data_IF_036492194440
#
_entry.id   IF_036492194440
#
_cell.length_a   1.000
_cell.length_b   1.000
_cell.length_c   1.000
_cell.angle_alpha   90.00
_cell.angle_beta   90.00
_cell.angle_gamma   90.00
#
_symmetry.space_group_name_H-M   'P 1'
#
loop_
_entity.id
_entity.type
_entity.pdbx_description
1 polymer ?
#
# COMPACT_ATOMS: atom_id res chain seq x y z
N UNK A 1 69.52 37.25 -25.28
CA UNK A 1 69.24 37.78 -26.40
C UNK A 1 67.82 38.29 -26.23
N UNK A 2 66.54 39.53 -25.62
CA UNK A 2 65.64 39.88 -25.74
C UNK A 2 65.74 40.49 -27.35
N UNK A 3 64.26 41.07 -27.79
CA UNK A 3 63.33 40.68 -27.61
C UNK A 3 62.05 40.29 -28.80
N UNK A 4 61.34 41.02 -28.42
CA UNK A 4 59.90 41.29 -29.53
C UNK A 4 58.57 40.88 -28.83
N UNK A 5 58.04 42.24 -28.69
CA UNK A 5 56.59 42.32 -28.11
C UNK A 5 56.51 42.87 -29.76
N UNK A 6 54.74 41.97 -30.20
CA UNK A 6 53.28 43.13 -30.99
C UNK A 6 52.73 43.22 -30.82
N UNK A 7 52.11 44.26 -29.40
CA UNK A 7 50.18 44.25 -29.32
C UNK A 7 49.62 44.37 -30.83
N UNK A 8 48.57 43.68 -30.63
CA UNK A 8 47.73 44.29 -31.33
C UNK A 8 45.94 44.59 -30.92
N UNK A 9 45.43 45.55 -31.60
CA UNK A 9 43.84 45.90 -30.28
C UNK A 9 43.41 45.20 -30.28
N UNK A 10 42.33 45.72 -29.43
CA UNK A 10 40.96 45.70 -28.90
C UNK A 10 39.91 46.01 -30.05
N UNK A 11 39.12 45.06 -30.21
CA UNK A 11 37.67 46.30 -31.26
C UNK A 11 36.74 45.21 -30.03
N UNK A 12 35.51 45.55 -29.86
CA UNK A 12 33.98 45.14 -29.08
C UNK A 12 32.99 44.79 -30.19
N UNK A 13 33.42 43.28 -30.36
CA UNK A 13 31.88 43.08 -31.04
C UNK A 13 30.90 42.99 -29.49
N UNK A 14 30.16 43.32 -29.94
CA UNK A 14 28.66 43.62 -29.12
C UNK A 14 27.94 42.29 -29.57
N UNK A 15 27.62 41.43 -28.64
CA UNK A 15 26.69 39.94 -28.84
C UNK A 15 25.73 40.63 -28.45
N UNK A 16 24.54 41.04 -29.15
CA UNK A 16 22.86 40.90 -28.43
C UNK A 16 22.42 39.91 -27.79
N UNK A 17 22.09 39.97 -26.66
CA UNK A 17 21.44 38.27 -25.90
C UNK A 17 19.91 38.67 -26.08
N UNK A 18 19.54 38.13 -27.16
CA UNK A 18 18.37 37.43 -27.36
C UNK A 18 17.31 36.92 -26.44
N UNK A 19 16.82 37.28 -25.61
CA UNK A 19 16.61 36.71 -23.80
C UNK A 19 15.00 35.56 -24.83
N UNK A 20 14.94 34.90 -24.42
CA UNK A 20 14.35 33.88 -24.66
C UNK A 20 13.18 33.90 -23.44
N UNK A 21 12.58 34.46 -23.61
CA UNK A 21 11.21 34.12 -22.77
C UNK A 21 10.24 32.72 -22.44
N UNK A 22 10.73 32.15 -21.92
CA UNK A 22 10.17 30.55 -21.97
C UNK A 22 8.86 31.35 -20.85
N UNK A 23 7.58 31.62 -21.50
CA UNK A 23 6.40 31.75 -20.79
C UNK A 23 6.23 30.47 -20.54
N UNK A 24 6.28 29.82 -18.80
CA UNK A 24 5.82 29.01 -17.99
C UNK A 24 4.34 29.22 -17.94
N UNK A 25 3.39 28.50 -18.95
CA UNK A 25 2.17 28.51 -19.04
C UNK A 25 2.10 27.87 -17.60
N UNK A 26 1.21 28.45 -16.44
CA UNK A 26 0.30 28.37 -15.53
C UNK A 26 -0.31 26.61 -16.03
N UNK A 27 -0.11 25.87 -15.12
CA UNK A 27 -0.71 24.53 -15.11
C UNK A 27 -2.28 24.86 -14.91
N UNK A 28 -3.43 24.59 -15.95
CA UNK A 28 -4.47 24.87 -15.68
C UNK A 28 -4.91 23.96 -13.52
N UNK A 29 -5.62 24.97 -13.22
CA UNK A 29 -5.61 24.67 -11.58
C UNK A 29 -7.22 23.42 -11.64
N UNK A 30 -6.94 22.58 -10.97
CA UNK A 30 -8.03 21.31 -10.98
C UNK A 30 -9.52 21.44 -10.69
N UNK A 31 -10.02 22.61 -10.57
CA UNK A 31 -10.81 23.51 -10.55
C UNK A 31 -11.52 23.97 -11.54
N UNK A 32 -11.07 23.96 -13.00
CA UNK A 32 -11.84 24.31 -14.12
C UNK A 32 -12.49 23.18 -14.74
N UNK A 33 -12.13 21.85 -14.74
CA UNK A 33 -12.16 20.45 -14.80
C UNK A 33 -13.22 20.11 -14.32
N UNK A 34 -14.21 20.41 -13.58
CA UNK A 34 -15.26 20.20 -12.75
C UNK A 34 -16.23 20.55 -13.29
N UNK A 35 -16.60 21.74 -13.92
CA UNK A 35 -17.59 22.11 -14.47
C UNK A 35 -18.46 21.91 -15.50
N UNK A 36 -17.80 21.32 -16.38
CA UNK A 36 -18.30 21.25 -17.89
C UNK A 36 -18.78 19.38 -17.85
N UNK A 37 -18.64 18.46 -16.44
CA UNK A 37 -19.45 17.20 -16.94
C UNK A 37 -20.94 17.35 -17.05
N UNK A 38 -21.66 16.63 -17.64
CA UNK A 38 -23.33 16.93 -17.79
C UNK A 38 -23.44 15.70 -16.41
N UNK A 39 -24.14 16.24 -15.82
CA UNK A 39 -24.66 15.83 -14.37
C UNK A 39 -25.77 14.75 -14.93
N UNK A 40 -25.35 13.11 -14.44
CA UNK A 40 -25.42 12.04 -15.01
C UNK A 40 -26.92 11.60 -13.78
N UNK A 41 -28.35 11.84 -14.34
CA UNK A 41 -29.60 11.79 -13.49
C UNK A 41 -29.61 10.53 -12.83
N UNK A 42 -29.50 9.83 -11.54
CA UNK A 42 -29.67 8.36 -10.86
C UNK A 42 -30.87 8.48 -11.14
N UNK A 43 -31.36 7.21 -11.98
CA UNK A 43 -33.20 6.63 -12.38
C UNK A 43 -33.56 5.75 -10.99
N UNK A 44 -32.53 5.61 -10.67
CA UNK A 44 -32.94 4.78 -9.57
C UNK A 44 -32.83 3.05 -9.40
N UNK A 45 -32.22 2.56 -10.64
CA UNK A 45 -31.58 2.00 -11.04
C UNK A 45 -29.98 1.47 -10.78
N UNK A 46 -29.81 0.29 -9.56
CA UNK A 46 -29.07 0.11 -8.65
C UNK A 46 -27.51 -0.08 -9.59
N UNK A 47 -27.74 -0.59 -10.61
CA UNK A 47 -26.61 -0.88 -11.77
C UNK A 47 -26.40 0.19 -12.20
N UNK A 48 -27.08 0.83 -12.83
CA UNK A 48 -26.76 2.51 -13.60
C UNK A 48 -25.75 3.49 -12.62
N UNK A 49 -26.36 3.28 -11.24
CA UNK A 49 -25.47 3.87 -10.02
C UNK A 49 -24.11 3.35 -10.19
N UNK A 50 -24.07 2.06 -9.84
CA UNK A 50 -22.62 1.26 -9.95
C UNK A 50 -21.80 1.36 -11.20
N UNK A 51 -22.12 1.73 -12.47
CA UNK A 51 -21.87 1.63 -13.63
C UNK A 51 -21.77 3.36 -14.05
N UNK A 52 -22.39 3.84 -13.58
CA UNK A 52 -22.66 5.67 -13.50
C UNK A 52 -22.78 6.24 -12.28
N UNK A 53 -21.74 6.49 -11.45
CA UNK A 53 -22.05 6.52 -10.18
C UNK A 53 -22.53 8.76 -10.01
N UNK A 54 -22.63 9.26 -9.56
CA UNK A 54 -22.93 10.98 -9.80
C UNK A 54 -21.54 11.74 -9.69
N UNK A 55 -21.21 12.76 -10.13
CA UNK A 55 -20.50 13.15 -10.25
C UNK A 55 -19.71 13.64 -9.21
N UNK A 56 -20.70 13.97 -7.83
CA UNK A 56 -20.58 14.71 -6.58
C UNK A 56 -19.66 13.29 -5.65
N UNK A 57 -19.97 12.01 -6.36
CA UNK A 57 -19.51 10.92 -5.24
C UNK A 57 -17.63 10.99 -5.30
N UNK A 58 -17.17 11.68 -6.65
CA UNK A 58 -16.03 11.84 -6.69
C UNK A 58 -15.51 13.33 -5.91
N UNK A 59 -16.62 13.95 -5.79
CA UNK A 59 -16.11 15.33 -4.54
C UNK A 59 -16.04 14.81 -3.41
N UNK A 60 -16.63 13.84 -3.23
CA UNK A 60 -16.62 12.88 -1.81
C UNK A 60 -15.10 12.89 -0.90
N UNK A 61 -14.47 12.57 -2.04
CA UNK A 61 -12.66 12.69 -1.74
C UNK A 61 -12.03 13.43 -1.25
N UNK A 62 -12.60 14.64 -1.88
CA UNK A 62 -11.70 15.90 -1.45
C UNK A 62 -12.62 16.87 -0.45
N UNK A 63 -13.99 16.53 -0.11
CA UNK A 63 -14.41 16.81 1.29
C UNK A 63 -14.10 15.83 2.43
N UNK A 64 -14.17 14.85 2.28
CA UNK A 64 -13.12 13.54 3.37
C UNK A 64 -11.53 14.21 3.73
N UNK A 65 -10.82 14.97 2.89
CA UNK A 65 -9.44 15.27 3.06
C UNK A 65 -9.71 16.70 3.52
N UNK A 66 -10.19 17.36 3.55
CA UNK A 66 -11.01 18.87 3.63
C UNK A 66 -10.93 18.78 5.63
N UNK A 67 -11.77 17.27 6.11
CA UNK A 67 -12.42 17.43 7.24
C UNK A 67 -11.79 16.28 8.27
N UNK A 68 -10.68 15.64 7.29
CA UNK A 68 -9.97 14.47 7.89
C UNK A 68 -11.33 13.11 8.37
N UNK A 69 -11.77 13.28 7.52
CA UNK A 69 -13.61 12.20 7.86
C UNK A 69 -13.12 11.05 6.84
N UNK A 70 -13.06 9.99 7.66
CA UNK A 70 -12.46 8.92 6.15
C UNK A 70 -14.39 8.75 5.64
N UNK A 71 -13.92 8.71 4.40
CA UNK A 71 -15.25 7.82 3.55
C UNK A 71 -16.55 6.88 3.85
N UNK A 72 -15.69 6.16 5.40
CA UNK A 72 -16.51 5.18 5.97
C UNK A 72 -17.23 5.56 6.99
N UNK A 73 -18.30 5.10 7.02
CA UNK A 73 -18.98 5.75 8.45
C UNK A 73 -18.18 4.70 9.60
N UNK A 74 -18.13 5.49 10.33
CA UNK A 74 -17.36 5.08 12.03
C UNK A 74 -16.73 3.22 12.04
N UNK A 75 -15.47 4.14 12.17
CA UNK A 75 -14.48 2.15 12.44
C UNK A 75 -15.48 1.53 13.52
N UNK A 76 -15.94 0.20 12.44
CA UNK A 76 -16.71 -0.94 14.01
C UNK A 76 -15.66 -0.89 15.34
N UNK A 77 -16.21 -0.95 16.17
CA UNK A 77 -15.27 -1.17 17.26
C UNK A 77 -14.70 -2.36 17.26
N UNK A 78 -13.79 -3.06 17.71
CA UNK A 78 -12.78 -3.99 17.52
C UNK A 78 -14.02 -5.21 18.00
N UNK A 79 -14.04 -6.64 17.45
CA UNK A 79 -14.90 -7.61 17.68
C UNK A 79 -14.39 -8.00 19.24
N UNK A 80 -15.37 -8.49 20.44
CA UNK A 80 -14.76 -8.66 21.35
C UNK A 80 -14.08 -10.21 21.68
N UNK A 81 -12.95 -10.31 21.76
CA UNK A 81 -12.55 -11.35 21.91
C UNK A 81 -12.78 -13.51 21.57
N UNK A 82 -13.77 -13.21 22.84
CA UNK A 82 -14.69 -14.35 22.68
C UNK A 82 -15.57 -14.78 21.41
N UNK A 83 -16.00 -13.80 21.00
CA UNK A 83 -17.05 -13.52 19.72
C UNK A 83 -16.14 -14.19 18.11
N UNK A 84 -14.75 -13.24 18.66
CA UNK A 84 -13.96 -13.59 17.15
C UNK A 84 -13.30 -14.64 17.17
N UNK A 85 -13.33 -15.43 18.25
CA UNK A 85 -12.88 -16.53 18.64
C UNK A 85 -13.94 -17.86 17.76
N UNK A 86 -14.70 -17.17 18.17
CA UNK A 86 -16.23 -18.18 17.83
C UNK A 86 -16.30 -17.96 16.14
N UNK A 87 -16.18 -16.79 16.05
CA UNK A 87 -16.34 -16.40 14.36
C UNK A 87 -15.30 -17.07 13.27
N UNK A 88 -14.01 -17.12 14.09
CA UNK A 88 -12.96 -17.89 13.67
C UNK A 88 -13.18 -19.14 13.28
N UNK A 89 -13.35 -19.77 14.49
CA UNK A 89 -13.70 -21.33 14.42
C UNK A 89 -14.90 -21.77 13.20
N UNK A 90 -15.82 -21.26 13.36
CA UNK A 90 -17.14 -21.40 12.69
C UNK A 90 -17.29 -21.28 11.08
N UNK A 91 -16.22 -19.96 10.57
CA UNK A 91 -16.23 -19.51 9.43
C UNK A 91 -15.20 -19.83 8.53
N UNK A 92 -14.10 -19.87 9.34
CA UNK A 92 -12.59 -19.90 8.72
C UNK A 92 -12.30 -21.32 7.99
N UNK A 93 -11.96 -21.27 6.81
CA UNK A 93 -11.55 -22.45 6.30
C UNK A 93 -9.98 -22.36 5.90
N UNK A 94 -9.35 -23.39 5.87
CA UNK A 94 -7.65 -23.30 5.37
C UNK A 94 -7.85 -24.61 4.36
N UNK A 95 -6.46 -24.66 3.93
CA UNK A 95 -6.00 -25.80 3.10
C UNK A 95 -5.79 -26.33 4.40
N UNK A 96 -5.33 -27.97 3.75
CA UNK A 96 -5.21 -28.93 4.65
C UNK A 96 -3.80 -29.18 5.78
N UNK A 97 -4.41 -29.37 6.81
CA UNK A 97 -2.82 -28.90 7.63
C UNK A 97 -2.26 -27.62 8.26
N UNK A 98 -3.33 -26.95 7.86
CA UNK A 98 -3.20 -25.53 8.66
C UNK A 98 -3.96 -25.39 9.36
N UNK A 99 -3.58 -24.19 10.87
CA UNK A 99 -4.53 -24.09 11.65
C UNK A 99 -4.49 -22.60 11.91
N UNK A 100 -5.89 -22.18 12.45
CA UNK A 100 -5.34 -20.62 12.61
C UNK A 100 -5.94 -20.45 14.14
N UNK A 101 -5.74 -19.68 15.11
CA UNK A 101 -6.23 -18.51 16.37
C UNK A 101 -5.96 -17.15 16.18
N UNK A 102 -7.29 -16.68 16.89
CA UNK A 102 -6.79 -15.16 17.54
C UNK A 102 -5.61 -14.95 18.59
N UNK A 103 -4.61 -14.12 17.94
CA UNK A 103 -3.08 -14.27 18.57
C UNK A 103 -3.75 -12.93 19.17
N UNK A 104 -4.23 -11.85 19.36
CA UNK A 104 -4.58 -10.89 19.99
C UNK A 104 -5.60 -10.01 19.09
N UNK A 105 -6.58 -9.55 20.10
CA UNK A 105 -7.47 -8.92 19.85
C UNK A 105 -7.49 -7.33 20.57
N UNK A 106 -8.49 -6.74 20.05
CA UNK A 106 -8.73 -5.45 20.90
C UNK A 106 -7.99 -4.08 20.29
N UNK A 107 -7.25 -4.75 18.63
CA UNK A 107 -6.30 -3.55 18.01
C UNK A 107 -7.19 -3.25 16.76
N UNK A 108 -7.90 -1.99 17.26
CA UNK A 108 -8.50 -1.08 16.39
C UNK A 108 -7.65 -1.09 15.28
N UNK A 109 -7.79 -0.76 13.63
CA UNK A 109 -7.83 -0.36 12.60
C UNK A 109 -6.09 -1.11 12.31
N UNK A 110 -5.81 -2.44 12.83
CA UNK A 110 -4.57 -3.22 12.39
C UNK A 110 -3.95 -3.41 10.83
N UNK A 111 -3.04 -2.56 10.75
CA UNK A 111 -2.70 -2.75 9.16
C UNK A 111 -1.42 -2.89 9.13
N UNK A 112 0.14 -2.26 8.88
CA UNK A 112 1.24 -3.12 8.65
C UNK A 112 1.48 -3.37 10.23
N UNK A 113 2.32 -4.53 9.15
CA UNK A 113 3.04 -5.16 10.71
C UNK A 113 4.54 -5.19 10.13
N UNK A 114 5.10 -5.27 11.61
CA UNK A 114 6.65 -5.54 11.39
C UNK A 114 7.37 -6.01 13.06
N UNK A 115 8.04 -6.51 12.59
CA UNK A 115 9.14 -7.17 14.24
C UNK A 115 10.16 -6.18 14.30
N UNK A 116 10.20 -5.89 15.24
CA UNK A 116 11.46 -5.39 15.91
C UNK A 116 12.78 -6.81 16.23
N UNK A 117 14.03 -6.22 16.68
CA UNK A 117 15.13 -7.17 16.79
C UNK A 117 14.79 -8.36 18.61
N UNK A 118 13.95 -7.36 19.07
CA UNK A 118 13.84 -7.93 20.45
C UNK A 118 12.39 -8.71 20.06
N UNK A 119 11.68 -9.54 19.09
CA UNK A 119 10.83 -10.22 18.67
C UNK A 119 9.53 -9.23 19.25
N UNK A 120 9.46 -7.85 19.36
CA UNK A 120 8.37 -6.91 19.40
C UNK A 120 7.43 -7.03 18.21
N UNK A 121 6.63 -6.86 18.06
CA UNK A 121 5.96 -6.99 17.10
C UNK A 121 5.05 -5.14 17.03
N UNK A 122 5.69 -4.92 15.92
CA UNK A 122 4.79 -3.27 16.07
C UNK A 122 3.78 -3.15 14.68
N UNK A 123 2.90 -2.05 15.09
CA UNK A 123 1.30 -1.97 14.41
C UNK A 123 0.89 -1.22 13.93
N UNK A 124 0.96 -0.69 12.64
CA UNK A 124 0.77 0.02 12.65
C UNK A 124 -1.17 0.36 12.37
N UNK A 125 -1.68 1.82 12.19
CA UNK A 125 -2.80 1.90 12.25
C UNK A 125 -3.47 2.98 10.87
N UNK A 126 -4.48 2.71 10.46
CA UNK A 126 -5.49 3.78 9.84
C UNK A 126 -6.19 4.84 10.25
N UNK A 127 -5.78 4.90 11.40
CA UNK A 127 -6.69 5.89 12.53
C UNK A 127 -5.62 7.09 12.59
N UNK A 128 -5.04 7.01 14.41
CA UNK A 128 -4.39 7.63 14.57
C UNK A 128 -2.91 7.07 15.97
N UNK A 129 -3.27 5.67 15.93
CA UNK A 129 -2.41 4.84 16.82
C UNK A 129 -1.42 3.99 16.01
N UNK A 130 -0.46 3.87 16.74
CA UNK A 130 0.43 2.65 16.98
C UNK A 130 0.96 2.02 18.01
N UNK A 131 0.77 0.46 17.88
CA UNK A 131 0.70 -0.55 18.85
C UNK A 131 2.11 -1.22 18.96
N UNK A 132 2.75 -1.66 20.35
CA UNK A 132 3.56 -2.75 20.50
C UNK A 132 2.76 -4.24 20.66
N UNK A 133 2.83 -4.85 20.49
CA UNK A 133 2.89 -6.47 20.93
C UNK A 133 3.50 -6.81 21.41
N UNK A 134 3.72 -7.73 22.60
CA UNK A 134 4.99 -8.29 23.15
C UNK A 134 4.49 -9.46 23.91
N UNK A 135 5.24 -10.88 23.60
CA UNK A 135 4.60 -12.50 24.88
C UNK A 135 5.03 -12.06 25.70
N UNK A 136 3.91 -12.17 26.92
CA UNK A 136 3.73 -12.39 28.35
C UNK A 136 3.18 -13.73 28.58
N UNK A 137 4.06 -14.43 28.92
CA UNK A 137 3.35 -15.96 29.20
C UNK A 137 3.07 -16.69 27.16
N UNK A 138 1.90 -16.78 27.50
CA UNK A 138 1.30 -17.50 26.15
C UNK A 138 0.51 -16.35 25.80
N UNK A 139 0.50 -14.93 26.49
CA UNK A 139 -0.41 -14.34 25.61
C UNK A 139 0.47 -13.09 24.89
N UNK A 140 -0.49 -12.48 23.98
CA UNK A 140 0.47 -11.40 22.95
C UNK A 140 -0.50 -10.02 24.02
N UNK A 141 -0.04 -9.42 24.19
CA UNK A 141 -0.70 -8.04 25.01
C UNK A 141 -0.19 -6.85 24.55
N UNK A 142 -1.45 -6.39 23.93
CA UNK A 142 -1.30 -4.91 22.68
C UNK A 142 -0.88 -3.91 23.77
N UNK A 143 -0.45 -2.83 23.46
CA UNK A 143 -0.21 -1.15 23.86
C UNK A 143 -0.09 -0.51 22.56
N UNK A 144 -0.83 0.34 23.07
CA UNK A 144 -0.64 1.82 22.31
C UNK A 144 0.71 2.01 22.53
N UNK A 145 1.37 2.22 22.17
CA UNK A 145 3.02 3.64 22.18
C UNK A 145 3.12 4.74 21.76
N UNK A 146 2.11 4.91 20.20
CA UNK A 146 2.14 6.00 19.53
C UNK A 146 0.81 6.59 19.72
N UNK A 147 -0.05 7.81 19.92
CA UNK A 147 -1.14 8.72 19.10
C UNK A 147 -0.88 9.86 19.04
N UNK A 148 -1.77 10.28 17.79
CA UNK A 148 -2.37 11.75 17.78
C UNK A 148 -1.71 11.96 15.90
N UNK A 149 -1.15 11.06 15.49
CA UNK A 149 -0.41 10.48 13.64
C UNK A 149 -1.46 10.79 13.03
N UNK A 150 -1.68 11.28 11.88
CA UNK A 150 -2.73 10.85 10.66
C UNK A 150 -2.75 9.96 9.94
N UNK A 151 -3.10 8.79 10.34
CA UNK A 151 -2.92 6.96 9.11
C UNK A 151 -1.60 6.85 9.41
N UNK A 152 -1.10 6.90 10.49
CA UNK A 152 -0.03 5.94 10.29
C UNK A 152 0.33 4.22 9.86
N UNK A 153 0.27 4.28 9.13
CA UNK A 153 -0.03 2.91 8.45
C UNK A 153 0.59 2.09 8.18
N UNK A 154 2.07 3.18 7.35
CA UNK A 154 3.31 2.56 7.58
C UNK A 154 4.34 2.30 8.33
N UNK A 155 4.87 1.31 8.74
CA UNK A 155 5.96 1.21 9.81
C UNK A 155 7.04 0.54 9.15
N UNK A 156 8.19 0.93 9.20
CA UNK A 156 9.54 -0.13 9.34
C UNK A 156 10.33 0.10 10.64
N UNK A 157 11.17 -0.99 10.61
CA UNK A 157 12.05 -1.38 11.55
C UNK A 157 13.47 -1.37 10.91
N UNK A 158 14.69 -0.51 11.57
CA UNK A 158 15.97 -0.40 11.14
C UNK A 158 16.58 -0.21 12.34
N UNK A 159 17.35 -0.88 12.89
CA UNK A 159 19.51 -0.83 13.70
C UNK A 159 18.61 0.05 14.21
N UNK A 160 17.59 -0.75 15.31
CA UNK A 160 16.91 -0.20 16.53
C UNK A 160 15.63 0.78 16.69
N UNK A 161 15.29 1.08 15.53
CA UNK A 161 14.53 2.72 15.59
C UNK A 161 13.12 1.69 14.97
N UNK A 162 11.76 2.26 15.17
CA UNK A 162 11.00 2.21 14.70
C UNK A 162 10.51 3.71 13.49
N UNK A 163 10.37 3.21 12.44
CA UNK A 163 9.91 4.60 11.66
C UNK A 163 8.72 4.19 11.36
N UNK A 164 7.83 5.55 11.66
CA UNK A 164 6.39 5.80 11.46
C UNK A 164 5.68 6.94 10.43
N UNK A 165 5.27 6.30 9.36
CA UNK A 165 4.79 7.43 8.15
C UNK A 165 3.72 7.85 8.76
N UNK A 166 3.79 9.24 8.43
CA UNK A 166 2.44 10.13 8.92
C UNK A 166 1.66 10.26 6.94
N UNK A 167 0.59 11.05 7.19
CA UNK A 167 0.24 11.80 5.71
C UNK A 167 1.70 11.96 4.69
N UNK A 168 2.25 13.07 5.36
CA UNK A 168 3.58 13.81 4.64
C UNK A 168 4.53 13.87 5.76
N UNK A 169 4.75 13.10 6.48
CA UNK A 169 5.80 12.82 6.83
C UNK A 169 6.65 11.16 7.54
N UNK A 170 7.50 11.48 7.61
CA UNK A 170 8.00 9.86 8.37
C UNK A 170 8.62 10.21 9.46
N UNK A 171 8.04 9.73 11.16
CA UNK A 171 9.12 10.05 11.95
C UNK A 171 9.94 8.77 12.26
N UNK A 172 10.76 9.10 12.83
CA UNK A 172 11.92 7.78 13.75
C UNK A 172 11.74 8.12 14.91
N UNK A 173 11.40 7.01 15.70
CA UNK A 173 11.81 6.83 16.94
C UNK A 173 12.91 5.93 17.17
N UNK A 174 13.63 6.84 18.03
CA UNK A 174 15.10 5.84 18.34
C UNK A 174 14.81 5.17 19.65
N UNK A 175 15.95 3.67 19.64
CA UNK A 175 15.67 2.53 20.47
C UNK A 175 14.31 2.41 21.05
N UNK A 176 13.58 2.05 20.39
CA UNK A 176 12.06 1.65 20.17
C UNK A 176 11.44 0.66 21.21
N UNK A 177 12.65 -0.02 21.43
CA UNK A 177 12.08 -1.42 22.35
C UNK A 177 12.32 -0.52 23.79
N UNK A 178 13.35 0.08 24.10
CA UNK A 178 13.60 0.79 25.23
C UNK A 178 12.51 1.67 25.86
N UNK A 179 11.80 2.40 24.83
CA UNK A 179 11.05 3.35 25.11
C UNK A 179 9.59 3.59 24.71
N UNK A 180 9.24 1.64 24.95
CA UNK A 180 7.86 1.88 24.57
C UNK A 180 6.65 2.66 25.95
N UNK A 181 6.93 3.22 26.75
CA UNK A 181 6.30 3.95 27.91
C UNK A 181 5.65 5.35 27.26
N UNK A 182 6.96 6.13 26.70
CA UNK A 182 6.90 7.28 25.87
C UNK A 182 8.21 7.88 24.66
N UNK A 183 7.58 7.17 23.50
CA UNK A 183 9.04 6.70 22.56
C UNK A 183 8.78 8.33 21.94
N UNK A 184 9.34 9.23 21.61
CA UNK A 184 9.96 10.62 21.49
C UNK A 184 10.27 10.37 19.91
N UNK A 185 9.59 11.07 18.73
CA UNK A 185 9.26 10.95 17.37
C UNK A 185 10.56 12.22 17.05
N UNK A 186 10.96 11.74 16.13
CA UNK A 186 11.89 13.03 15.33
C UNK A 186 11.45 13.02 13.90
N UNK A 187 11.08 13.99 13.26
CA UNK A 187 10.53 14.39 11.47
C UNK A 187 12.24 14.04 10.89
N UNK A 188 11.82 12.92 10.51
CA UNK A 188 13.19 12.12 9.50
C UNK A 188 13.37 12.76 8.16
N UNK A 189 11.98 13.04 7.49
CA UNK A 189 11.37 12.90 6.26
C UNK A 189 10.11 13.64 5.83
N UNK A 190 9.59 14.82 5.19
CA UNK A 190 8.66 15.18 4.88
C UNK A 190 8.34 16.02 3.78
N UNK A 191 8.86 15.38 2.43
CA UNK A 191 8.53 15.45 1.39
C UNK A 191 7.57 14.73 0.41
N UNK A 192 6.41 14.42 1.52
CA UNK A 192 5.50 13.78 0.77
C UNK A 192 4.15 14.90 0.24
N UNK A 193 3.64 14.35 -0.52
CA UNK A 193 2.03 15.39 -1.34
C UNK A 193 0.95 15.25 0.37
N UNK A 194 0.04 16.52 0.78
CA UNK A 194 -0.80 16.09 2.09
C UNK A 194 -2.07 15.49 1.82
N UNK A 195 -2.19 14.88 0.99
CA UNK A 195 -3.19 14.19 0.65
C UNK A 195 -3.69 12.87 1.66
N UNK A 196 -4.95 12.84 2.27
CA UNK A 196 -5.76 11.85 2.38
C UNK A 196 -5.77 10.43 2.12
N UNK A 197 -6.36 10.93 0.88
CA UNK A 197 -7.12 9.87 0.02
C UNK A 197 -5.62 9.14 -0.42
N UNK A 198 -5.77 7.97 -0.94
CA UNK A 198 -4.75 7.12 -1.04
C UNK A 198 -3.05 7.36 -0.07
N UNK A 199 -3.33 7.85 0.79
CA UNK A 199 -2.58 8.62 2.16
C UNK A 199 -1.31 7.59 3.03
N UNK A 200 -2.12 6.33 2.51
CA UNK A 200 -1.66 4.90 3.48
C UNK A 200 0.35 5.22 2.71
N UNK A 201 0.97 5.03 3.60
CA UNK A 201 2.14 5.17 3.42
C UNK A 201 2.83 3.50 3.61
N UNK A 202 2.78 2.44 3.04
CA UNK A 202 3.02 1.12 3.06
C UNK A 202 4.61 1.23 3.17
N UNK A 203 5.26 0.70 4.40
CA UNK A 203 7.21 0.62 4.29
C UNK A 203 7.51 -0.65 3.45
N UNK A 204 8.28 -0.96 2.72
CA UNK A 204 8.95 -1.90 2.04
C UNK A 204 10.10 -2.02 2.40
N UNK A 205 11.17 -2.24 4.02
CA UNK A 205 12.96 -2.60 3.79
C UNK A 205 12.92 -2.66 2.50
N UNK A 206 14.52 -2.27 2.09
CA UNK A 206 15.30 -2.82 1.03
C UNK A 206 16.30 -3.89 1.49
N UNK A 207 16.82 -4.97 1.30
CA UNK A 207 17.42 -5.85 1.98
C UNK A 207 18.94 -5.37 1.23
N UNK A 208 19.14 -4.86 0.43
CA UNK A 208 19.95 -4.50 -0.60
C UNK A 208 20.62 -3.08 0.03
N UNK A 209 19.96 -2.42 0.14
CA UNK A 209 20.34 -0.92 0.73
C UNK A 209 19.52 -0.60 2.13
N UNK A 210 20.15 -1.27 3.60
CA UNK A 210 19.97 -1.24 4.64
C UNK A 210 19.69 0.61 5.07
N UNK A 211 18.55 0.54 5.66
CA UNK A 211 17.74 1.79 6.27
C UNK A 211 17.24 2.87 4.89
N UNK A 212 16.79 1.67 3.83
CA UNK A 212 15.84 2.41 2.58
C UNK A 212 14.84 1.37 2.66
N UNK A 213 13.63 2.17 1.90
CA UNK A 213 12.94 1.78 2.26
C UNK A 213 11.83 1.85 1.04
N UNK A 214 11.06 0.98 0.18
CA UNK A 214 9.84 1.64 -0.72
C UNK A 214 8.76 2.05 -0.20
N UNK A 215 8.48 3.04 -0.48
CA UNK A 215 7.72 3.47 0.05
C UNK A 215 6.31 3.95 -1.15
N UNK A 216 4.86 3.41 -1.28
CA UNK A 216 3.99 4.37 -2.26
C UNK A 216 3.18 5.40 -1.87
N UNK A 217 3.42 6.49 -3.24
CA UNK A 217 2.48 7.45 -2.86
C UNK A 217 1.56 7.86 -4.02
N UNK A 218 0.49 7.51 -3.66
CA UNK A 218 -1.51 7.22 -4.46
C UNK A 218 -1.45 9.04 -4.40
N UNK A 219 -1.89 8.53 -5.88
CA UNK A 219 -3.05 9.98 -6.24
C UNK A 219 -4.27 10.15 -5.14
N UNK A 220 -4.89 11.62 -5.28
CA UNK A 220 -5.48 11.81 -4.37
C UNK A 220 -6.98 11.43 -4.90
N UNK A 221 -7.34 10.54 -5.73
CA UNK A 221 -8.38 10.69 -6.40
C UNK A 221 -8.36 8.79 -6.80
N UNK A 222 -9.58 8.79 -7.24
CA UNK A 222 -10.05 7.12 -7.88
C UNK A 222 -9.70 7.75 -9.02
N UNK A 223 -9.40 8.05 -10.42
CA UNK A 223 -8.63 8.55 -11.45
C UNK A 223 -8.66 10.01 -11.65
N UNK A 224 -7.74 10.67 -11.92
CA UNK A 224 -7.26 12.04 -12.08
C UNK A 224 -6.19 11.78 -12.97
N UNK A 225 -5.74 13.02 -13.53
CA UNK A 225 -4.13 13.26 -14.07
C UNK A 225 -3.54 13.53 -12.96
N UNK A 226 -2.15 13.32 -12.73
CA UNK A 226 -1.35 12.74 -11.64
C UNK A 226 -0.95 14.44 -11.26
N UNK A 227 -1.22 14.39 -10.17
CA UNK A 227 -1.08 15.71 -8.80
C UNK A 227 0.77 15.35 -9.25
N UNK A 228 1.41 16.50 -9.02
CA UNK A 228 2.89 16.14 -8.89
C UNK A 228 3.45 15.19 -7.85
N UNK A 229 4.42 14.78 -7.61
CA UNK A 229 4.75 13.40 -6.57
C UNK A 229 3.86 12.81 -5.69
N UNK A 230 3.42 12.37 -6.49
CA UNK A 230 2.07 11.22 -6.83
C UNK A 230 1.85 10.02 -7.75
N UNK A 231 1.20 8.94 -7.74
CA UNK A 231 1.72 7.69 -8.82
C UNK A 231 2.90 7.49 -8.67
N UNK A 232 3.40 7.24 -7.87
CA UNK A 232 4.45 7.10 -7.22
C UNK A 232 5.16 5.77 -6.41
N UNK A 233 5.94 5.10 -6.55
CA UNK A 233 6.95 4.38 -6.33
C UNK A 233 8.17 4.50 -5.45
N UNK A 234 8.68 5.43 -4.66
CA UNK A 234 9.83 6.00 -4.12
C UNK A 234 10.46 4.87 -3.15
N UNK A 235 11.87 5.33 -3.50
CA UNK A 235 12.70 4.75 -2.76
C UNK A 235 13.11 5.37 -1.91
N UNK A 236 13.40 5.46 -0.48
CA UNK A 236 13.74 6.75 0.52
C UNK A 236 14.86 5.86 1.61
N UNK A 237 15.93 7.09 1.74
CA UNK A 237 16.50 6.49 3.25
C UNK A 237 16.20 8.18 4.10
N UNK A 238 14.97 7.62 4.74
CA UNK A 238 14.46 9.12 5.73
C UNK A 238 15.70 9.40 6.51
N UNK A 239 16.41 9.02 7.40
CA UNK A 239 17.70 9.57 8.07
C UNK A 239 19.02 10.13 7.31
N UNK A 240 18.83 10.37 6.17
CA UNK A 240 20.07 11.11 4.95
C UNK A 240 19.00 12.06 3.94
N UNK A 241 17.57 11.82 4.24
CA UNK A 241 16.72 12.49 3.93
C UNK A 241 16.48 12.71 2.16
N UNK A 242 16.89 11.27 1.86
CA UNK A 242 17.17 11.06 0.53
C UNK A 242 15.99 10.58 -0.08
N UNK A 243 15.64 10.60 -1.26
CA UNK A 243 14.26 10.28 -2.00
C UNK A 243 14.23 9.99 -3.21
N UNK A 244 14.47 8.94 -4.28
CA UNK A 244 14.76 8.25 -5.47
C UNK A 244 13.32 7.65 -5.94
N UNK A 245 12.48 8.54 -7.23
CA UNK A 245 11.39 7.24 -8.23
C UNK A 245 12.03 6.24 -8.53
N UNK A 246 11.03 4.60 -7.81
CA UNK A 246 11.51 3.54 -8.30
C UNK A 246 10.78 3.06 -9.11
N UNK A 247 9.14 3.54 -9.32
CA UNK A 247 8.59 2.98 -10.27
C UNK A 247 7.57 4.56 -10.12
N UNK A 248 6.67 4.30 -11.37
CA UNK A 248 5.62 5.39 -12.42
C UNK A 248 3.75 4.70 -12.30
N UNK A 249 3.30 5.41 -12.06
CA UNK A 249 1.58 4.60 -12.88
C UNK A 249 1.31 3.91 -12.09
N UNK A 250 1.44 4.04 -10.54
CA UNK A 250 0.58 2.99 -9.55
C UNK A 250 -0.14 3.96 -9.21
N UNK A 251 -1.30 3.12 -9.05
CA UNK A 251 -2.85 4.30 -8.40
C UNK A 251 -3.29 4.46 -6.66
N UNK A 252 -3.22 2.85 -6.09
CA UNK A 252 -2.95 2.70 -4.70
C UNK A 252 -2.52 1.72 -4.00
N UNK A 253 -1.58 1.39 -3.88
CA UNK A 253 -0.31 0.46 -3.11
C UNK A 253 -0.14 0.30 -2.09
N UNK A 254 -0.74 -0.71 -1.26
CA UNK A 254 -0.86 -0.76 0.24
C UNK A 254 -0.01 -2.11 0.80
N UNK A 255 0.65 -2.46 -0.01
CA UNK A 255 1.52 -3.44 0.22
C UNK A 255 2.81 -4.01 -1.05
N UNK A 256 3.68 -4.78 -0.46
CA UNK A 256 4.67 -5.18 -1.19
C UNK A 256 5.96 -5.59 -0.14
N UNK A 257 6.53 -6.40 -1.29
CA UNK A 257 7.38 -7.30 -0.49
C UNK A 257 9.08 -7.24 -1.73
N UNK A 258 10.10 -7.60 -1.08
CA UNK A 258 11.55 -8.03 -2.35
C UNK A 258 11.34 -9.44 -2.08
N UNK A 259 11.34 -9.95 -3.39
CA UNK A 259 11.73 -11.36 -3.62
C UNK A 259 13.44 -11.40 -3.07
N UNK A 260 13.31 -12.51 -1.92
CA UNK A 260 14.29 -12.81 -1.62
C UNK A 260 15.56 -13.80 -2.58
N UNK A 261 14.82 -13.91 -3.72
CA UNK A 261 15.43 -15.02 -4.87
C UNK A 261 16.39 -13.70 -5.62
N UNK A 262 15.50 -12.33 -6.17
CA UNK A 262 16.32 -11.57 -7.24
C UNK A 262 16.47 -10.56 -6.34
N UNK A 263 16.01 -10.16 -5.34
CA UNK A 263 16.15 -8.90 -5.09
C UNK A 263 15.34 -8.04 -5.32
N UNK A 264 13.83 -8.11 -6.22
CA UNK A 264 13.32 -7.05 -7.21
C UNK A 264 12.00 -7.06 -6.23
N UNK A 265 11.56 -6.30 -5.91
CA UNK A 265 10.05 -5.14 -5.33
C UNK A 265 9.18 -5.96 -5.99
N UNK A 266 8.19 -6.18 -5.54
CA UNK A 266 6.93 -6.73 -5.77
C UNK A 266 6.06 -6.45 -5.14
N UNK A 267 4.74 -5.54 -5.62
CA UNK A 267 3.57 -4.41 -5.12
C UNK A 267 2.23 -4.95 -4.80
N UNK A 268 1.43 -5.22 -4.50
CA UNK A 268 0.21 -4.88 -4.79
C UNK A 268 -0.72 -3.34 -5.18
N UNK A 269 -1.68 -3.27 -6.18
CA UNK A 269 -2.30 -2.40 -6.47
C UNK A 269 -3.60 -2.48 -6.39
N UNK A 270 -4.41 -1.85 -5.49
CA UNK A 270 -5.78 -1.50 -5.89
C UNK A 270 -6.42 -0.84 -7.22
N UNK A 271 -7.10 -0.81 -7.76
CA UNK A 271 -7.53 -0.95 -9.66
C UNK A 271 -8.56 0.28 -9.00
N UNK A 272 -8.57 1.39 -10.09
CA UNK A 272 -10.03 2.42 -9.89
C UNK A 272 -11.43 1.89 -9.59
N UNK A 273 -12.27 2.46 -9.56
CA UNK A 273 -13.71 2.12 -8.87
C UNK A 273 -14.43 2.29 -10.06
N UNK A 274 -15.86 2.32 -10.34
CA UNK A 274 -16.93 2.45 -11.16
C UNK A 274 -16.26 2.04 -12.71
N UNK A 275 -16.22 0.92 -12.91
CA UNK A 275 -16.17 0.61 -14.31
C UNK A 275 -16.74 -1.21 -14.08
N UNK A 276 -17.60 -1.38 -13.57
CA UNK A 276 -18.24 -1.59 -12.99
C UNK A 276 -18.01 -3.36 -12.04
N UNK A 277 -18.44 -3.85 -12.15
CA UNK A 277 -18.07 -4.99 -10.72
C UNK A 277 -17.03 -6.03 -11.22
N UNK A 278 -16.88 -6.22 -12.65
CA UNK A 278 -15.82 -7.09 -13.14
C UNK A 278 -14.50 -6.59 -13.65
N UNK A 279 -14.51 -5.41 -13.88
CA UNK A 279 -13.37 -4.58 -14.63
C UNK A 279 -13.21 -3.53 -13.50
N UNK A 280 -12.32 -2.76 -13.57
CA UNK A 280 -10.20 -3.37 -13.71
C UNK A 280 -9.97 -4.25 -12.38
N UNK A 281 -9.82 -5.34 -13.18
CA UNK A 281 -8.84 -6.20 -12.32
C UNK A 281 -7.54 -5.25 -11.18
N UNK A 282 -7.89 -5.89 -9.79
CA UNK A 282 -6.69 -5.40 -8.86
C UNK A 282 -5.40 -5.98 -9.70
N UNK A 283 -4.05 -5.35 -8.89
CA UNK A 283 -2.96 -5.95 -9.71
C UNK A 283 -2.13 -6.60 -8.91
N UNK A 284 -1.60 -7.68 -8.87
CA UNK A 284 0.65 -7.39 -8.15
C UNK A 284 1.33 -7.31 -9.46
N UNK A 285 1.87 -6.52 -9.43
CA UNK A 285 3.13 -5.58 -9.95
C UNK A 285 3.95 -5.81 -9.70
N UNK A 286 5.79 -6.32 -10.52
CA UNK A 286 6.83 -6.80 -10.48
C UNK A 286 7.87 -5.54 -10.93
N UNK A 287 8.30 -5.08 -9.99
CA UNK A 287 9.33 -3.85 -10.57
C UNK A 287 10.68 -4.62 -11.12
N UNK A 288 11.20 -4.96 -12.15
CA UNK A 288 11.90 -5.69 -12.62
C UNK A 288 13.22 -4.74 -13.62
N UNK A 289 12.93 -3.01 -13.87
CA UNK A 289 13.76 -2.00 -13.65
C UNK A 289 13.17 -0.97 -13.27
N UNK A 290 14.20 0.72 -12.59
CA UNK A 290 13.91 1.09 -11.97
C UNK A 290 12.71 2.41 -13.39
N UNK A 291 11.87 3.08 -12.94
CA UNK A 291 11.69 3.77 -13.90
C UNK A 291 10.12 3.29 -14.63
N UNK A 292 9.93 2.35 -14.48
CA UNK A 292 8.64 1.54 -14.88
C UNK A 292 7.90 2.06 -14.71
N UNK A 293 6.62 2.10 -15.63
CA UNK A 293 5.32 3.13 -15.73
C UNK A 293 4.60 1.86 -15.87
N UNK A 294 3.35 1.48 -14.67
CA UNK A 294 2.71 0.90 -14.41
C UNK A 294 1.24 1.16 -15.27
N UNK A 295 0.93 1.66 -15.99
CA UNK A 295 0.32 2.23 -16.33
C UNK A 295 -1.09 3.51 -15.92
N UNK A 296 -1.45 3.40 -14.77
CA UNK A 296 -2.32 4.77 -14.33
C UNK A 296 -2.28 6.41 -14.41
N UNK A 297 -2.94 7.15 -14.87
CA UNK A 297 -3.84 6.83 -15.26
C UNK A 297 -4.77 6.38 -16.59
N UNK A 298 -3.58 5.99 -17.57
CA UNK A 298 -4.16 5.68 -18.97
C UNK A 298 -4.45 4.62 -19.14
N UNK A 299 -3.94 3.66 -18.36
CA UNK A 299 -4.25 2.21 -18.92
C UNK A 299 -4.51 1.18 -17.26
N UNK A 300 -5.06 0.42 -17.18
CA UNK A 300 -6.31 -0.59 -16.41
C UNK A 300 -5.13 -2.20 -16.42
N UNK A 301 -5.37 -2.90 -15.67
CA UNK A 301 -4.92 -4.03 -15.69
C UNK A 301 -4.06 -4.60 -16.81
N UNK A 302 -3.00 -4.11 -17.36
CA UNK A 302 -2.08 -4.15 -18.56
C UNK A 302 -2.86 -3.84 -20.03
N UNK A 303 -4.43 -4.11 -19.91
CA UNK A 303 -5.08 -3.89 -21.26
C UNK A 303 -6.28 -3.24 -21.79
N UNK A 304 -6.70 -2.95 -20.46
CA UNK A 304 -7.66 -1.74 -20.85
C UNK A 304 -7.61 -0.28 -20.61
N UNK A 305 -7.81 0.11 -21.54
CA UNK A 305 -7.93 1.51 -21.67
C UNK A 305 -8.60 2.79 -20.84
N UNK A 306 -8.08 3.99 -19.93
CA UNK A 306 -9.24 4.51 -19.18
C UNK A 306 -10.30 5.32 -20.47
N UNK A 307 -11.31 5.20 -20.22
CA UNK A 307 -12.41 5.74 -20.77
C UNK A 307 -12.19 7.50 -20.92
N UNK A 308 -11.65 8.08 -20.08
CA UNK A 308 -11.95 9.45 -19.97
C UNK A 308 -10.27 9.63 -20.26
N UNK A 309 -9.47 9.60 -19.43
CA UNK A 309 -7.77 9.61 -19.03
C UNK A 309 -6.96 8.46 -20.10
N UNK A 310 -7.33 8.29 -21.50
CA UNK A 310 -6.55 7.09 -21.93
C UNK A 310 -5.43 8.06 -22.86
N UNK A 311 -5.91 9.60 -23.09
CA UNK A 311 -5.48 10.59 -23.79
C UNK A 311 -5.08 9.80 -24.84
N UNK A 312 -5.24 9.02 -26.06
CA UNK A 312 -4.96 8.25 -26.87
C UNK A 312 -3.45 8.02 -26.61
N UNK A 313 -2.64 7.54 -25.29
CA UNK A 313 -2.05 6.35 -25.04
C UNK A 313 -2.62 5.04 -24.88
N UNK A 314 -2.04 4.38 -25.61
CA UNK A 314 -2.24 2.32 -25.46
C UNK A 314 -1.39 1.85 -24.36
N UNK A 315 -2.25 0.77 -23.80
CA UNK A 315 -1.61 0.05 -23.01
C UNK A 315 -0.53 -0.93 -23.06
N UNK A 316 -0.30 -1.22 -24.79
CA UNK A 316 1.36 -1.70 -24.52
C UNK A 316 2.45 -0.80 -24.44
N UNK A 317 2.13 0.49 -24.28
CA UNK A 317 3.14 1.79 -24.24
C UNK A 317 3.75 1.67 -22.67
N UNK A 318 2.90 0.71 -21.28
CA UNK A 318 2.99 0.44 -19.94
C UNK A 318 3.53 -0.77 -19.90
N UNK A 319 3.97 -0.87 -18.77
CA UNK A 319 4.65 -2.16 -17.94
C UNK A 319 3.10 -2.94 -17.41
N UNK A 320 2.80 -3.71 -17.99
CA UNK A 320 1.69 -5.03 -17.51
C UNK A 320 2.11 -5.27 -16.41
N UNK A 321 0.83 -5.71 -15.64
CA UNK A 321 0.85 -6.03 -14.19
C UNK A 321 1.58 -7.53 -14.24
N UNK A 322 2.75 -8.56 -13.60
CA UNK A 322 3.09 -9.89 -13.20
C UNK A 322 1.63 -10.33 -13.16
N UNK A 323 0.19 -10.00 -12.85
CA UNK A 323 -0.54 -10.88 -12.67
C UNK A 323 -1.85 -9.73 -12.17
N UNK A 324 -3.15 -9.72 -12.89
CA UNK A 324 -4.26 -10.03 -12.38
C UNK A 324 -4.94 -10.49 -11.54
N UNK A 325 -4.96 -9.91 -10.70
CA UNK A 325 -5.53 -10.97 -9.08
C UNK A 325 -6.99 -10.66 -8.74
N UNK A 326 -7.88 -9.86 -9.81
CA UNK A 326 -9.53 -9.78 -9.49
C UNK A 326 -9.81 -8.69 -9.28
N UNK A 327 -10.98 -8.65 -9.97
CA UNK A 327 -11.68 -6.84 -9.72
C UNK A 327 -12.41 -7.03 -7.57
N UNK A 328 -12.13 -6.21 -7.60
CA UNK A 328 -12.07 -5.65 -6.30
C UNK A 328 -11.88 -5.97 -5.05
N UNK A 329 -10.95 -7.18 -4.94
CA UNK A 329 -9.88 -7.86 -4.38
C UNK A 329 -9.26 -6.80 -3.39
N UNK A 330 -9.13 -5.62 -3.46
CA UNK A 330 -8.51 -5.03 -2.98
C UNK A 330 -6.97 -5.63 -2.18
N UNK A 331 -6.32 -5.81 -2.54
CA UNK A 331 -4.83 -6.57 -2.49
C UNK A 331 -3.83 -5.31 -1.13
N UNK A 332 -3.85 -5.71 -0.65
CA UNK A 332 -2.92 -4.78 0.78
C UNK A 332 -1.89 -5.96 1.16
N UNK A 333 -0.86 -6.15 2.27
CA UNK A 333 -0.12 -6.44 2.14
C UNK A 333 0.35 -8.14 1.91
N UNK A 334 1.53 -8.02 1.43
CA UNK A 334 2.09 -9.56 1.09
C UNK A 334 3.58 -9.87 1.63
N UNK A 335 4.01 -10.94 1.22
CA UNK A 335 5.39 -11.50 2.16
C UNK A 335 5.61 -13.03 0.97
N UNK A 336 6.94 -12.43 0.85
CA UNK A 336 7.52 -13.79 0.48
C UNK A 336 7.79 -14.83 1.78
N UNK A 337 7.29 -16.04 1.44
CA UNK A 337 7.10 -16.97 2.85
C UNK A 337 9.04 -17.21 2.59
N UNK A 338 9.36 -16.99 3.52
CA UNK A 338 10.67 -16.97 4.04
C UNK A 338 10.71 -18.29 5.71
N UNK A 339 9.62 -18.10 6.04
CA UNK A 339 9.83 -19.22 7.14
C UNK A 339 10.31 -20.56 6.87
N UNK A 340 10.07 -21.48 8.48
CA UNK A 340 10.08 -23.06 8.41
C UNK A 340 9.10 -23.59 9.03
N UNK A 341 8.47 -23.17 9.26
CA UNK A 341 6.74 -23.54 9.47
C UNK A 341 5.94 -24.47 8.53
N UNK A 342 5.68 -23.84 7.75
CA UNK A 342 5.28 -24.28 6.46
C UNK A 342 5.79 -25.40 5.86
N UNK A 343 4.90 -26.38 4.59
CA UNK A 343 5.67 -26.99 3.61
C UNK A 343 6.72 -26.43 2.96
N UNK A 344 7.50 -27.51 2.55
CA UNK A 344 8.88 -26.45 1.73
C UNK A 344 8.11 -26.13 0.46
N UNK A 345 7.49 -26.28 -0.21
CA UNK A 345 6.72 -25.91 -1.25
C UNK A 345 5.85 -24.65 -1.01
N UNK A 346 5.98 -23.70 0.11
CA UNK A 346 5.27 -22.61 0.76
C UNK A 346 6.56 -21.82 0.44
N UNK A 347 7.74 -22.10 0.20
CA UNK A 347 8.87 -21.36 0.38
C UNK A 347 9.21 -20.33 -1.07
N UNK A 348 9.10 -19.21 -0.65
CA UNK A 348 9.10 -18.15 -1.15
C UNK A 348 8.16 -17.53 -1.96
N UNK A 349 7.31 -18.99 -1.98
CA UNK A 349 5.86 -17.65 -2.49
C UNK A 349 4.80 -16.50 -1.54
N UNK A 350 4.15 -16.34 -2.47
CA UNK A 350 4.30 -15.09 -2.15
C UNK A 350 2.52 -15.60 -1.22
N UNK A 351 2.57 -14.88 -0.02
CA UNK A 351 0.91 -14.77 0.41
C UNK A 351 0.48 -13.00 0.77
N UNK A 352 -0.48 -13.11 0.32
CA UNK A 352 -1.08 -12.04 -0.37
C UNK A 352 -2.86 -11.71 0.75
N UNK A 353 -2.52 -10.85 1.23
CA UNK A 353 -3.57 -10.40 1.95
C UNK A 353 -4.74 -9.90 0.76
N UNK A 354 -6.04 -10.21 0.35
CA UNK A 354 -7.24 -9.27 -0.48
C UNK A 354 -8.11 -9.06 0.99
N UNK A 355 -8.22 -7.45 1.18
CA UNK A 355 -9.08 -6.85 1.94
C UNK A 355 -10.20 -7.01 1.31
N UNK A 356 -10.70 -7.11 0.51
CA UNK A 356 -12.40 -6.96 -0.38
C UNK A 356 -12.44 -5.76 -0.55
N UNK A 357 -13.23 -5.82 -1.52
CA UNK A 357 -13.65 -4.22 -2.03
C UNK A 357 -14.65 -3.70 -1.87
N UNK A 358 -15.10 -2.26 -1.87
CA UNK A 358 -16.69 -2.02 -1.34
C UNK A 358 -17.60 -1.46 -2.50
N UNK A 359 -16.67 -1.09 -4.19
CA UNK A 359 -17.65 -1.03 -5.04
C UNK A 359 -18.03 -2.18 -5.95
N UNK A 360 -18.74 -3.18 -5.30
CA UNK A 360 -19.56 -4.15 -5.97
C UNK A 360 -20.66 -4.94 -5.52
N UNK A 361 -21.14 -5.51 -6.11
CA UNK A 361 -22.62 -5.71 -5.46
C UNK A 361 -22.44 -7.11 -4.78
N UNK A 362 -21.87 -8.13 -5.04
CA UNK A 362 -21.33 -8.90 -4.15
C UNK A 362 -19.93 -8.66 -3.48
N UNK A 363 -19.74 -9.30 -2.35
CA UNK A 363 -18.68 -8.47 -2.33
C UNK A 363 -17.43 -10.00 -2.53
N UNK A 364 -16.37 -9.54 -2.63
CA UNK A 364 -15.12 -11.04 -2.75
C UNK A 364 -13.81 -10.40 -2.00
N UNK A 365 -12.64 -10.87 -2.16
CA UNK A 365 -11.60 -10.72 -1.07
C UNK A 365 -12.03 -10.73 0.02
N UNK A 366 -11.43 -10.22 1.30
CA UNK A 366 -11.25 -11.31 2.61
C UNK A 366 -11.04 -12.00 2.92
N UNK A 367 -9.84 -12.56 2.44
CA UNK A 367 -8.65 -13.93 2.15
C UNK A 367 -7.68 -13.25 1.85
N UNK A 368 -7.02 -14.53 2.53
CA UNK A 368 -5.37 -14.86 2.34
C UNK A 368 -5.28 -15.92 1.11
N UNK A 369 -4.43 -15.09 -0.37
CA UNK A 369 -4.50 -16.11 -1.42
C UNK A 369 -2.64 -16.42 -1.30
N UNK A 370 -2.66 -17.52 -1.55
CA UNK A 370 -0.84 -18.03 -1.94
C UNK A 370 -0.78 -18.00 -3.64
N UNK A 371 0.41 -17.06 -4.19
CA UNK A 371 0.91 -17.06 -5.62
C UNK A 371 2.36 -17.60 -5.76
N UNK A 372 2.19 -18.48 -6.39
CA UNK A 372 3.40 -19.38 -6.36
C UNK A 372 4.03 -18.38 -8.33
N UNK A 373 5.60 -18.26 -7.83
CA UNK A 373 6.03 -17.52 -9.45
C UNK A 373 7.28 -17.86 -9.00
N UNK A 374 8.33 -17.75 -10.38
CA UNK A 374 9.83 -17.94 -10.75
C UNK A 374 9.88 -16.60 -10.16
N UNK A 375 11.65 -16.08 -10.11
CA UNK A 375 12.33 -15.56 -9.50
C UNK A 375 12.09 -14.31 -10.50
N UNK A 376 11.98 -14.46 -12.07
CA UNK A 376 11.39 -13.98 -12.78
C UNK A 376 10.31 -13.27 -13.33
N UNK A 377 9.60 -13.95 -12.40
CA UNK A 377 8.09 -13.19 -12.22
C UNK A 377 6.87 -14.50 -13.90
N UNK A 378 7.72 -15.40 -14.07
CA UNK A 378 6.85 -16.17 -14.66
C UNK A 378 6.23 -16.97 -14.02
N UNK A 379 5.17 -18.25 -15.18
CA UNK A 379 4.48 -19.16 -14.10
C UNK A 379 4.06 -18.87 -13.09
N UNK A 380 3.59 -18.17 -12.98
CA UNK A 380 2.06 -17.17 -11.94
C UNK A 380 1.38 -18.13 -11.60
N UNK A 381 0.87 -18.46 -10.31
CA UNK A 381 -0.08 -18.68 -10.42
C UNK A 381 -1.11 -18.94 -9.14
N UNK A 382 -2.29 -18.22 -8.85
CA UNK A 382 -3.08 -17.70 -7.33
C UNK A 382 -4.17 -19.19 -6.95
N UNK A 383 -3.41 -19.16 -5.63
CA UNK A 383 -5.16 -20.14 -4.96
C UNK A 383 -4.73 -19.80 -3.65
N UNK A 384 -6.45 -19.35 -3.22
CA UNK A 384 -7.06 -19.04 -1.19
C UNK A 384 -6.45 -20.31 -0.60
N UNK A 385 -5.76 -19.55 0.41
CA UNK A 385 -5.16 -20.13 1.43
C UNK A 385 -5.53 -20.04 3.20
N UNK A 386 -6.18 -19.17 3.42
CA UNK A 386 -7.84 -18.76 4.24
C UNK A 386 -8.57 -18.00 3.68
N UNK A 387 -9.84 -18.52 3.85
CA UNK A 387 -11.23 -17.50 3.73
C UNK A 387 -12.02 -17.60 4.57
N UNK A 388 -12.74 -17.16 4.65
CA UNK A 388 -14.00 -16.80 5.61
C UNK A 388 -15.11 -15.92 6.53
N UNK A 389 -13.77 -14.69 5.77
CA UNK A 389 -14.25 -13.42 6.59
C UNK A 389 -15.78 -12.68 5.99
N UNK A 390 -15.98 -13.45 5.10
CA UNK A 390 -17.04 -12.77 4.19
C UNK A 390 -18.24 -13.78 5.03
N UNK A 391 -19.47 -13.35 5.38
CA UNK A 391 -20.87 -14.10 5.63
C UNK A 391 -21.84 -13.58 5.26
N UNK A 392 -23.09 -13.54 4.72
CA UNK A 392 -24.23 -13.64 4.30
C UNK A 392 -23.89 -12.23 3.47
N UNK A 393 -22.86 -12.10 2.47
CA UNK A 393 -22.59 -11.12 1.75
C UNK A 393 -21.66 -9.07 2.90
N UNK A 394 -21.32 -10.26 4.17
CA UNK A 394 -20.66 -8.59 4.80
C UNK A 394 -19.92 -9.36 4.94
N UNK A 395 -18.54 -8.00 5.22
CA UNK A 395 -17.31 -8.42 5.94
C UNK A 395 -17.30 -8.66 7.88
N UNK A 396 -16.82 -9.65 8.29
CA UNK A 396 -17.22 -9.49 10.13
C UNK A 396 -15.45 -9.69 10.11
N UNK A 397 -14.64 -9.45 9.21
CA UNK A 397 -13.15 -9.21 9.30
C UNK A 397 -12.83 -9.15 8.01
N UNK A 398 -11.74 -8.34 8.02
CA UNK A 398 -11.02 -8.70 6.69
C UNK A 398 -9.55 -8.31 6.78
N UNK A 399 -8.44 -8.88 6.25
CA UNK A 399 -7.26 -9.54 6.34
C UNK A 399 -6.31 -8.01 5.59
N UNK A 400 -5.71 -7.50 5.87
CA UNK A 400 -4.94 -6.58 5.79
C UNK A 400 -3.01 -6.26 6.05
N UNK A 401 -2.67 -7.17 6.24
CA UNK A 401 -1.31 -7.31 6.27
C UNK A 401 -0.56 -9.17 7.16
N UNK A 402 0.36 -9.41 6.17
CA UNK A 402 0.68 -10.66 6.82
C UNK A 402 2.01 -10.22 7.11
N UNK A 403 2.94 -11.24 7.94
CA UNK A 403 4.23 -11.10 8.26
C UNK A 403 4.54 -12.29 8.76
N UNK A 404 5.52 -12.88 8.43
CA UNK A 404 6.20 -14.42 9.03
C UNK A 404 6.70 -14.13 10.39
N UNK A 405 6.65 -14.29 11.62
CA UNK A 405 6.92 -14.75 13.13
C UNK A 405 8.19 -14.99 12.72
N UNK A 406 9.62 -14.97 13.26
CA UNK A 406 10.60 -14.70 13.43
C UNK A 406 10.74 -15.99 14.57
N UNK A 407 9.77 -16.18 15.39
CA UNK A 407 10.07 -17.17 16.66
C UNK A 407 9.94 -18.59 16.12
N UNK A 408 8.82 -18.81 15.48
CA UNK A 408 8.44 -19.94 15.04
C UNK A 408 8.15 -20.12 13.52
N UNK A 409 8.29 -19.45 12.50
CA UNK A 409 8.41 -19.58 11.17
C UNK A 409 6.23 -19.67 10.79
N UNK A 410 5.25 -19.30 11.74
CA UNK A 410 4.22 -18.76 11.49
C UNK A 410 3.49 -17.51 10.82
N UNK A 411 2.58 -17.45 10.55
CA UNK A 411 2.11 -16.25 9.48
C UNK A 411 1.32 -16.10 10.35
N UNK A 412 1.66 -14.44 10.76
CA UNK A 412 0.56 -13.53 10.98
C UNK A 412 -0.38 -12.80 10.16
N UNK A 413 -1.22 -12.39 10.95
CA UNK A 413 -2.44 -11.66 9.99
C UNK A 413 -3.12 -10.46 10.37
N UNK A 414 -2.89 -9.48 10.35
CA UNK A 414 -3.76 -8.10 10.80
C UNK A 414 -5.03 -7.95 10.22
N UNK A 415 -6.12 -7.25 10.61
CA UNK A 415 -7.52 -7.27 10.51
C UNK A 415 -8.54 -6.11 11.27
N UNK A 416 -7.91 -5.18 10.03
CA UNK A 416 -8.46 -4.04 10.58
C UNK A 416 -10.25 -3.82 10.74
N UNK A 417 -10.79 -4.25 10.47
CA UNK A 417 -12.15 -4.72 10.30
C UNK A 417 -12.87 -5.17 11.76
N UNK A 418 -11.96 -6.70 12.07
CA UNK A 418 -12.10 -6.90 13.23
C UNK A 418 -11.23 -6.61 14.93
N UNK A 419 -10.23 -5.84 14.44
CA UNK A 419 -9.20 -5.26 15.45
C UNK A 419 -8.75 -6.45 15.57
N UNK A 420 -7.81 -7.53 15.49
CA UNK A 420 -7.17 -8.52 15.62
C UNK A 420 -6.12 -8.62 15.14
N UNK A 421 -5.26 -9.42 15.61
CA UNK A 421 -4.54 -10.16 14.99
C UNK A 421 -4.21 -11.97 14.77
N UNK A 422 -4.21 -12.72 13.80
CA UNK A 422 -4.43 -13.91 13.72
C UNK A 422 -2.72 -14.78 13.36
N UNK A 423 -2.77 -16.07 13.71
CA UNK A 423 -1.78 -16.52 13.68
C UNK A 423 -2.46 -17.97 13.35
N UNK A 424 -1.31 -18.17 11.72
CA UNK A 424 -1.63 -19.42 10.75
C UNK A 424 -0.33 -20.23 11.44
N UNK A 425 -0.56 -21.59 11.68
CA UNK A 425 0.43 -22.50 11.46
C UNK A 425 0.04 -23.86 10.54
N UNK A 426 1.15 -24.28 10.61
CA UNK A 426 1.09 -25.49 9.96
C UNK A 426 1.33 -26.58 11.02
N UNK A 427 0.70 -28.26 10.80
CA UNK A 427 1.10 -29.19 12.03
C UNK A 427 0.51 -30.60 10.79
N UNK A 428 1.86 -31.59 10.46
CA UNK A 428 1.53 -32.22 9.83
C UNK A 428 0.80 -33.54 10.29
N UNK A 429 1.07 -33.01 11.76
CA UNK A 429 -0.03 -34.82 12.10
C UNK A 429 -1.56 -34.28 12.13
N UNK A 430 -1.57 -33.37 11.76
CA UNK A 430 -3.65 -32.95 11.48
C UNK A 430 -4.27 -33.43 10.17
N UNK A 431 -3.45 -33.68 9.56
CA UNK A 431 -3.75 -34.24 7.85
C UNK A 431 -4.52 -35.75 8.09
#
# INVERSE_FOLDING_TARGET
MRPGRLRFGLLPTLVGAAGLAVAVGAAPTATAYAADQPLIKYNGNSRDYWEHPPADWFMGDETAQQHGTHPYPGQPLPTPHDELVNLVKENIKLLPGFHIEVLASGIDCARQMVFGSDNTLYVGCWTEHVYALKKQGDQWVPKVIIKGLRQPTGIGYYNGNLYVTDIDKIYRYKDIANNLDDPKGEVVYSDFPPYTSHGWKYMVADPQAPGWFYIPVGPPCNVCMIPAGTAQYRHINPDQGLSEVAALGQRNSVGGDVDPRSGQLWFSENARDWMGDNIPSDKLNHLTRWGQHFGYPYCHQGDIPDPKYSMGHKCDEFTPPAMNVGPHMAPLGMKFYTGNNFPAEYRNNILLAEHGGWNQFWHTGARIVRIQTDPDGKNISQEPFAWGWIKDNKYWGRPADVVVNPMDGSLLVSDDQAGAIYRIWYDASSK
#
